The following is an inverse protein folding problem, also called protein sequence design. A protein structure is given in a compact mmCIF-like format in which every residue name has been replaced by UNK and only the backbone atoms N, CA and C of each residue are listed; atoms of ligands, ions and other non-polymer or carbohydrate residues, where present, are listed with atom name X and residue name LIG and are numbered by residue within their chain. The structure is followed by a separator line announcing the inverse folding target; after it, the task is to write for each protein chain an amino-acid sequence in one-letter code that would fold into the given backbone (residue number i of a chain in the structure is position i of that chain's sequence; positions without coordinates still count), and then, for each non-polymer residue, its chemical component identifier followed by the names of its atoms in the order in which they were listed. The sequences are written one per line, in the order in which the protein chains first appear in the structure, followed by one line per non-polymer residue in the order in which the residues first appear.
data_IF_724964499758
#
_entry.id   IF_724964499758
#
_cell.length_a   1.000
_cell.length_b   1.000
_cell.length_c   1.000
_cell.angle_alpha   90.00
_cell.angle_beta   90.00
_cell.angle_gamma   90.00
#
_symmetry.space_group_name_H-M   'P 1'
#
loop_
_entity.id
_entity.type
_entity.pdbx_description
1 polymer ?
#
# COMPACT_ATOMS: atom_id res chain seq x y z
N UNK A 1 -2.27 2.95 34.02
CA UNK A 1 -1.88 3.43 32.85
C UNK A 1 -2.60 2.78 31.53
N UNK A 2 -2.41 2.43 30.25
CA UNK A 2 -2.40 1.29 29.64
C UNK A 2 -2.52 1.62 28.30
N UNK A 3 -1.80 1.12 27.37
CA UNK A 3 -1.17 1.29 25.60
C UNK A 3 -2.16 0.34 24.82
N UNK A 4 -2.92 0.84 24.16
CA UNK A 4 -3.75 0.19 23.22
C UNK A 4 -2.40 -0.01 21.78
N UNK A 5 -2.15 -0.59 21.41
CA UNK A 5 -1.44 -1.10 20.15
C UNK A 5 -2.13 -1.70 19.05
N UNK A 6 -3.75 -1.70 19.01
CA UNK A 6 -4.49 -2.19 17.83
C UNK A 6 -4.26 -1.81 16.70
N UNK A 7 -4.49 -2.21 15.78
CA UNK A 7 -4.72 -2.07 14.58
C UNK A 7 -5.67 -2.65 13.61
N UNK A 8 -7.11 -1.72 13.34
CA UNK A 8 -8.11 -1.91 13.33
C UNK A 8 -8.04 -1.95 11.43
N UNK A 9 -6.91 -1.44 10.56
CA UNK A 9 -7.06 -1.37 9.28
C UNK A 9 -6.51 -2.10 8.09
N UNK A 10 -6.91 -2.97 7.39
CA UNK A 10 -6.68 -3.96 7.00
C UNK A 10 -5.85 -3.73 5.39
N UNK A 11 -4.49 -3.29 5.26
CA UNK A 11 -3.51 -3.16 4.14
C UNK A 11 -4.36 -3.67 3.04
N UNK A 12 -5.19 -4.88 2.82
CA UNK A 12 -5.49 -5.90 1.39
C UNK A 12 -6.45 -4.64 1.21
N UNK A 13 -7.27 -4.23 1.66
CA UNK A 13 -8.53 -3.12 1.09
C UNK A 13 -8.16 -2.55 -0.10
N UNK A 14 -6.43 -1.71 0.75
CA UNK A 14 -6.15 -0.47 -0.13
C UNK A 14 -5.67 -1.00 -1.66
N UNK A 15 -4.39 -2.13 -1.44
CA UNK A 15 -4.35 -3.04 -2.21
C UNK A 15 -4.98 -3.69 -3.36
N UNK A 16 -5.90 -3.90 -2.87
CA UNK A 16 -7.35 -4.43 -3.89
C UNK A 16 -7.43 -3.44 -4.73
N UNK A 17 -7.68 -2.18 -4.21
CA UNK A 17 -8.37 -0.49 -5.17
C UNK A 17 -7.04 -0.24 -5.80
N UNK A 18 -5.88 -0.65 -5.27
CA UNK A 18 -4.83 0.02 -6.34
C UNK A 18 -4.79 -0.81 -7.52
N UNK A 19 -4.89 -2.06 -7.57
CA UNK A 19 -5.17 -2.99 -8.59
C UNK A 19 -6.42 -2.83 -9.43
N UNK A 20 -7.64 -2.75 -8.82
CA UNK A 20 -8.73 -2.00 -9.39
C UNK A 20 -8.87 -1.11 -10.22
N UNK A 21 -8.05 0.17 -9.86
CA UNK A 21 -7.35 1.13 -10.93
C UNK A 21 -6.53 1.23 -11.51
N UNK A 22 -5.43 0.31 -11.79
CA UNK A 22 -4.47 -0.35 -12.47
C UNK A 22 -5.84 -0.76 -14.12
N UNK A 23 -6.50 -1.37 -13.49
CA UNK A 23 -7.33 -2.18 -14.55
C UNK A 23 -8.28 -1.07 -15.36
N UNK A 24 -8.66 -0.30 -14.22
CA UNK A 24 -9.47 0.32 -15.01
C UNK A 24 -8.54 1.56 -15.64
N UNK A 25 -7.44 2.26 -15.38
CA UNK A 25 -6.83 3.02 -16.42
C UNK A 25 -6.48 2.39 -17.87
N UNK A 26 -5.95 0.90 -17.92
CA UNK A 26 -5.61 0.17 -18.86
C UNK A 26 -6.66 0.21 -20.10
N UNK A 27 -7.90 -0.08 -19.35
CA UNK A 27 -9.17 0.08 -19.85
C UNK A 27 -10.29 1.14 -20.77
N UNK A 28 -9.19 2.38 -19.64
CA UNK A 28 -9.86 4.05 -20.48
C UNK A 28 -8.42 4.46 -21.04
N UNK A 29 -7.28 3.74 -20.93
CA UNK A 29 -6.03 3.97 -22.28
C UNK A 29 -6.68 3.48 -23.52
N UNK A 30 -7.39 2.06 -23.41
CA UNK A 30 -7.68 1.23 -24.43
C UNK A 30 -8.81 2.17 -25.16
N UNK A 31 -10.10 2.53 -24.60
CA UNK A 31 -10.72 3.82 -25.43
C UNK A 31 -10.41 4.84 -25.87
N UNK A 32 -9.27 5.10 -25.21
CA UNK A 32 -8.82 6.37 -25.69
C UNK A 32 -8.15 6.13 -27.21
N UNK A 33 -7.34 5.16 -27.15
CA UNK A 33 -6.79 4.47 -28.41
C UNK A 33 -8.06 4.19 -29.59
N UNK A 34 -9.24 3.89 -28.99
CA UNK A 34 -10.41 3.37 -29.92
C UNK A 34 -10.85 4.84 -30.50
N UNK A 35 -10.85 6.06 -29.45
CA UNK A 35 -11.67 7.08 -30.01
C UNK A 35 -10.60 7.68 -31.14
N UNK A 36 -9.14 7.49 -30.94
CA UNK A 36 -8.49 7.95 -31.78
C UNK A 36 -8.21 7.66 -33.15
N UNK A 37 -8.55 6.26 -33.33
CA UNK A 37 -8.77 5.43 -34.38
C UNK A 37 -10.26 5.60 -34.99
N UNK A 38 -11.02 6.04 -34.65
CA UNK A 38 -12.35 6.38 -34.94
C UNK A 38 -11.96 7.96 -35.62
N UNK A 39 -11.89 8.51 -34.78
CA UNK A 39 -11.56 9.82 -35.58
C UNK A 39 -10.91 10.28 -36.69
N UNK A 40 -9.80 9.30 -36.70
CA UNK A 40 -8.72 9.36 -37.73
C UNK A 40 -9.67 8.96 -39.29
N UNK A 41 -10.53 7.65 -38.94
CA UNK A 41 -11.31 7.24 -39.93
C UNK A 41 -12.10 8.12 -40.32
N UNK A 42 -12.62 8.89 -39.23
CA UNK A 42 -14.04 9.98 -39.69
C UNK A 42 -13.14 11.23 -40.36
N UNK A 43 -12.10 11.66 -40.18
CA UNK A 43 -11.27 12.65 -40.70
C UNK A 43 -10.64 12.48 -42.28
N UNK A 44 -10.62 10.91 -42.24
CA UNK A 44 -10.00 10.41 -43.45
C UNK A 44 -10.86 10.29 -44.63
N UNK A 45 -12.27 10.14 -44.06
CA UNK A 45 -13.57 9.53 -44.82
C UNK A 45 -14.66 10.31 -45.37
N UNK A 46 -14.47 12.25 -44.55
CA UNK A 46 -16.01 12.48 -44.19
C UNK A 46 -15.32 13.82 -44.24
N UNK A 47 -15.90 14.94 -45.29
CA UNK A 47 -15.57 16.42 -44.94
C UNK A 47 -16.87 17.10 -44.76
N UNK A 48 -16.73 18.06 -44.39
CA UNK A 48 -17.55 19.61 -44.31
C UNK A 48 -17.39 19.90 -42.95
N UNK A 49 -18.29 20.78 -42.27
CA UNK A 49 -18.59 21.43 -41.06
C UNK A 49 -18.94 20.61 -39.77
N UNK A 50 -19.79 19.65 -40.54
CA UNK A 50 -20.51 18.46 -39.10
C UNK A 50 -19.34 17.86 -38.75
N UNK A 51 -18.26 17.18 -40.26
CA UNK A 51 -17.17 16.43 -39.49
C UNK A 51 -16.04 17.14 -38.87
N UNK A 52 -16.07 18.66 -39.17
CA UNK A 52 -14.95 18.97 -38.60
C UNK A 52 -15.05 19.04 -37.10
N UNK A 53 -16.32 19.51 -36.82
CA UNK A 53 -17.49 19.98 -35.15
C UNK A 53 -16.68 18.29 -34.51
N UNK A 54 -17.19 16.98 -35.49
CA UNK A 54 -17.45 16.01 -34.67
C UNK A 54 -15.69 15.48 -34.22
N UNK A 55 -14.73 15.39 -35.45
CA UNK A 55 -13.42 15.34 -34.90
C UNK A 55 -12.95 15.99 -34.29
N UNK A 56 -13.37 17.11 -33.88
CA UNK A 56 -12.74 18.13 -32.33
C UNK A 56 -13.40 17.68 -31.36
N UNK A 57 -14.80 17.39 -31.18
CA UNK A 57 -14.95 16.86 -30.27
C UNK A 57 -14.51 15.00 -29.64
N UNK A 58 -14.08 14.68 -30.90
CA UNK A 58 -13.60 13.28 -30.32
C UNK A 58 -12.38 13.73 -29.70
N UNK A 59 -11.63 14.61 -30.64
CA UNK A 59 -10.19 14.74 -30.21
C UNK A 59 -10.10 15.14 -28.98
N UNK A 60 -10.91 16.06 -28.42
CA UNK A 60 -11.69 16.26 -26.74
C UNK A 60 -11.43 15.69 -25.60
N UNK A 61 -12.39 14.27 -26.58
CA UNK A 61 -12.61 13.18 -25.67
C UNK A 61 -11.28 12.12 -25.33
N UNK A 62 -10.94 12.32 -26.42
CA UNK A 62 -9.59 11.20 -26.13
C UNK A 62 -8.64 11.95 -25.06
N UNK A 63 -7.99 13.29 -25.85
CA UNK A 63 -7.81 14.10 -24.04
C UNK A 63 -8.47 13.60 -22.87
N UNK A 64 -9.63 13.81 -22.38
CA UNK A 64 -10.26 13.39 -21.03
C UNK A 64 -10.12 12.20 -21.08
N UNK A 65 -9.90 11.15 -21.79
CA UNK A 65 -9.75 9.97 -21.47
C UNK A 65 -8.60 9.64 -20.95
N UNK A 66 -7.61 10.11 -21.75
CA UNK A 66 -6.00 10.09 -21.41
C UNK A 66 -5.58 10.58 -20.15
N UNK A 67 -6.16 11.61 -19.82
CA UNK A 67 -6.18 12.54 -18.36
C UNK A 67 -7.24 11.87 -17.37
N UNK A 68 -8.00 10.53 -17.54
CA UNK A 68 -8.89 10.13 -16.60
C UNK A 68 -8.00 8.71 -16.84
N UNK A 69 -7.12 8.28 -17.29
CA UNK A 69 -6.12 6.92 -17.38
C UNK A 69 -5.22 7.31 -16.61
N UNK A 70 -4.51 8.44 -16.73
CA UNK A 70 -3.36 9.08 -15.77
C UNK A 70 -3.66 8.88 -14.28
N UNK A 71 -5.04 9.81 -13.82
CA UNK A 71 -5.50 10.17 -12.89
C UNK A 71 -5.76 8.62 -12.29
N UNK A 72 -6.11 7.76 -12.66
CA UNK A 72 -6.11 6.32 -12.32
C UNK A 72 -4.97 5.67 -11.80
N UNK A 73 -4.20 5.51 -12.70
CA UNK A 73 -3.22 5.22 -12.25
C UNK A 73 -2.21 6.24 -10.73
N UNK A 74 -2.27 7.09 -10.92
CA UNK A 74 -1.59 8.11 -9.99
C UNK A 74 -2.32 7.75 -8.75
N UNK A 75 -3.47 7.56 -8.36
CA UNK A 75 -4.32 6.89 -7.74
C UNK A 75 -4.30 5.09 -6.85
N UNK A 76 -4.07 4.93 -8.10
CA UNK A 76 -3.26 3.57 -7.70
C UNK A 76 -2.01 3.14 -6.79
N UNK A 77 -1.03 3.93 -7.55
CA UNK A 77 0.00 4.28 -6.66
C UNK A 77 0.14 4.63 -5.44
N UNK A 78 -0.62 5.84 -5.47
CA UNK A 78 -0.65 6.63 -3.55
C UNK A 78 -1.91 5.44 -3.00
N UNK A 79 -2.78 4.91 -3.43
CA UNK A 79 -3.21 4.04 -2.46
C UNK A 79 -2.13 2.53 -1.85
N UNK A 80 -1.42 1.96 -3.05
CA UNK A 80 -0.80 1.52 -2.73
C UNK A 80 0.65 1.75 -1.79
N UNK A 81 0.94 2.73 -1.84
CA UNK A 81 2.09 3.73 -0.81
C UNK A 81 1.54 3.49 0.76
N UNK A 82 0.42 3.94 0.70
CA UNK A 82 -0.67 4.05 1.90
C UNK A 82 -0.90 2.57 2.64
N UNK A 83 -1.21 1.65 1.39
CA UNK A 83 -1.44 0.41 1.89
C UNK A 83 0.37 -0.06 2.36
N UNK A 84 1.36 0.06 1.60
CA UNK A 84 2.62 -0.24 2.25
C UNK A 84 3.07 0.61 3.85
N UNK A 85 2.39 1.85 3.88
CA UNK A 85 2.44 2.35 5.12
C UNK A 85 1.63 1.78 5.96
N UNK A 86 0.54 1.64 5.94
CA UNK A 86 -0.09 0.58 6.74
C UNK A 86 -0.43 -0.61 7.74
N UNK A 87 0.88 -1.40 6.14
CA UNK A 87 1.61 -2.55 6.63
C UNK A 87 2.48 -2.31 7.70
N UNK A 88 3.66 -1.37 7.36
CA UNK A 88 4.60 -0.79 8.24
C UNK A 88 4.39 -0.90 9.54
N UNK A 89 3.14 0.02 9.71
CA UNK A 89 2.31 0.38 11.20
C UNK A 89 2.45 -0.87 12.20
N UNK A 90 1.73 -1.68 10.90
CA UNK A 90 0.79 -3.00 11.69
C UNK A 90 1.79 -3.70 12.50
N UNK A 91 2.99 -4.31 11.29
CA UNK A 91 4.36 -5.24 11.70
C UNK A 91 4.75 -4.34 12.92
N UNK A 92 5.11 -2.70 13.08
CA UNK A 92 6.20 -2.13 14.34
C UNK A 92 5.02 -2.65 15.33
N UNK A 93 3.52 -2.59 15.67
CA UNK A 93 2.75 -2.52 16.49
C UNK A 93 2.84 -4.26 16.73
N UNK A 94 2.95 -5.04 16.40
CA UNK A 94 3.31 -6.46 16.42
C UNK A 94 4.61 -6.67 17.32
N UNK A 95 5.60 -6.01 16.50
CA UNK A 95 6.87 -6.14 17.31
C UNK A 95 7.03 -5.34 18.66
N UNK A 96 6.07 -4.09 18.75
CA UNK A 96 5.46 -3.55 20.32
C UNK A 96 5.45 -4.47 20.93
N UNK A 97 4.18 -4.85 20.87
CA UNK A 97 3.62 -6.29 21.52
C UNK A 97 4.40 -7.27 21.91
N UNK A 98 5.38 -7.96 20.96
CA UNK A 98 6.50 -8.88 21.34
C UNK A 98 7.68 -8.41 22.64
N UNK A 99 7.97 -7.49 22.34
CA UNK A 99 9.05 -6.81 22.90
C UNK A 99 8.62 -6.60 24.13
N UNK A 100 7.17 -5.88 24.30
CA UNK A 100 6.67 -5.74 25.76
C UNK A 100 6.49 -6.60 26.53
N UNK A 101 6.18 -7.46 25.78
CA UNK A 101 5.92 -9.39 26.26
C UNK A 101 6.96 -9.32 26.92
N UNK A 102 8.49 -9.65 25.87
CA UNK A 102 9.81 -9.95 26.47
C UNK A 102 10.58 -9.74 27.38
N UNK A 103 10.33 -8.30 27.56
CA UNK A 103 10.51 -7.15 28.59
C UNK A 103 9.29 -7.61 30.06
N UNK A 104 8.73 -8.26 30.21
CA UNK A 104 8.14 -8.91 31.62
C UNK A 104 6.54 -8.04 31.43
N UNK A 105 6.21 -7.25 30.27
CA UNK A 105 5.26 -6.45 30.69
C UNK A 105 4.10 -7.29 30.25
N UNK A 106 2.85 -7.13 31.15
CA UNK A 106 1.28 -7.93 30.80
C UNK A 106 0.89 -7.16 29.84
N UNK A 107 0.23 -8.31 28.53
CA UNK A 107 -0.50 -8.22 27.34
C UNK A 107 -1.76 -8.72 27.57
N UNK A 108 -2.34 -7.66 26.96
CA UNK A 108 -3.99 -8.48 27.27
C UNK A 108 -4.69 -8.15 26.04
N UNK A 109 -4.69 -9.00 24.83
CA UNK A 109 -4.82 -9.14 23.61
C UNK A 109 -3.98 -7.76 22.66
N UNK A 110 -4.75 -6.36 22.82
CA UNK A 110 -3.74 -5.66 21.49
C UNK A 110 -3.35 -4.28 22.87
N UNK A 111 -3.25 -4.68 24.18
CA UNK A 111 -3.36 -3.50 25.25
C UNK A 111 -1.97 -4.29 25.81
N UNK A 112 -1.28 -3.53 26.17
CA UNK A 112 0.26 -3.46 27.36
C UNK A 112 -0.70 -2.84 28.66
N UNK A 113 -0.38 -3.43 29.63
CA UNK A 113 -0.50 -2.53 31.20
C UNK A 113 0.85 -2.08 31.43
N UNK A 114 0.55 -0.90 32.01
CA UNK A 114 1.47 -0.15 32.66
C UNK A 114 2.43 -1.16 34.03
N UNK A 115 3.68 -1.39 34.35
CA UNK A 115 4.34 -1.77 35.24
C UNK A 115 3.64 -1.75 36.87
N UNK A 116 3.63 -2.91 37.52
CA UNK A 116 2.86 -2.89 38.62
C UNK A 116 3.77 -2.56 39.96
N UNK A 117 4.52 -2.25 40.04
CA UNK A 117 6.10 -1.59 40.94
C UNK A 117 6.93 -0.83 40.46
N UNK A 118 7.25 0.67 40.51
CA UNK A 118 8.48 1.69 40.61
C UNK A 118 9.48 1.43 41.20
N UNK A 119 10.00 -0.07 40.85
CA UNK A 119 11.04 -0.76 41.30
C UNK A 119 11.62 -0.80 40.19
N UNK A 120 13.11 -0.26 39.67
CA UNK A 120 14.07 -0.07 38.46
C UNK A 120 13.60 -2.04 38.61
N UNK A 121 13.47 -2.25 37.29
CA UNK A 121 13.44 -4.19 36.78
C UNK A 121 15.03 -3.76 37.12
N UNK A 122 15.85 -4.26 37.71
CA UNK A 122 17.43 -4.75 37.79
C UNK A 122 17.30 -5.42 36.28
N UNK A 123 16.68 -6.45 36.38
CA UNK A 123 17.03 -7.34 34.58
C UNK A 123 16.20 -6.98 33.53
N UNK A 124 15.32 -5.48 33.67
CA UNK A 124 14.97 -4.72 32.49
C UNK A 124 16.10 -4.67 31.10
N UNK A 125 17.07 -4.27 31.65
CA UNK A 125 18.58 -4.34 30.44
C UNK A 125 18.82 -5.69 29.65
N UNK A 126 18.68 -6.51 30.43
CA UNK A 126 19.12 -8.33 30.25
C UNK A 126 17.89 -9.00 29.14
N UNK A 127 16.50 -8.29 29.62
CA UNK A 127 15.19 -8.95 29.12
C UNK A 127 15.45 -8.04 27.82
N UNK A 128 15.50 -6.76 27.76
CA UNK A 128 15.70 -5.87 26.53
C UNK A 128 17.00 -6.04 25.32
N UNK A 129 17.71 -6.62 25.80
CA UNK A 129 19.08 -7.23 24.99
C UNK A 129 18.68 -8.90 24.69
N UNK A 130 18.05 -9.40 25.45
CA UNK A 130 17.66 -10.44 24.95
C UNK A 130 16.38 -10.70 23.79
N UNK A 131 15.57 -9.82 23.95
CA UNK A 131 14.50 -9.07 22.79
C UNK A 131 15.13 -9.09 21.39
N UNK A 132 16.16 -8.04 21.47
CA UNK A 132 16.73 -7.58 20.32
C UNK A 132 17.18 -8.25 19.68
N UNK A 133 17.81 -9.62 20.47
CA UNK A 133 19.08 -10.47 19.94
C UNK A 133 18.03 -11.15 19.13
N UNK A 134 16.89 -11.90 19.61
CA UNK A 134 15.93 -12.88 18.81
C UNK A 134 15.58 -11.99 17.67
N UNK A 135 15.03 -10.87 17.54
CA UNK A 135 14.92 -9.78 15.76
C UNK A 135 15.90 -9.82 15.63
N UNK A 136 17.07 -9.76 15.90
CA UNK A 136 18.25 -10.25 14.48
C UNK A 136 18.58 -11.50 14.17
N UNK A 137 17.78 -11.94 15.07
CA UNK A 137 18.13 -13.88 14.50
C UNK A 137 16.90 -14.05 13.63
N UNK A 138 16.00 -13.81 13.24
CA UNK A 138 14.73 -13.58 12.56
C UNK A 138 14.83 -13.06 11.47
N UNK A 139 15.48 -11.86 11.20
CA UNK A 139 15.56 -11.10 10.35
C UNK A 139 16.58 -11.48 9.28
N UNK A 140 18.00 -12.17 9.96
CA UNK A 140 18.97 -12.81 9.44
C UNK A 140 18.52 -14.37 8.86
N UNK A 141 17.39 -14.84 9.47
CA UNK A 141 16.85 -15.61 8.84
C UNK A 141 15.96 -15.64 7.67
N UNK A 142 15.28 -14.64 7.63
CA UNK A 142 14.15 -14.35 6.51
C UNK A 142 15.21 -13.71 5.80
N UNK A 143 16.20 -12.98 5.84
CA UNK A 143 17.18 -12.75 4.67
C UNK A 143 17.87 -13.59 3.81
N UNK A 144 18.33 -14.81 4.44
CA UNK A 144 18.94 -15.78 3.98
C UNK A 144 17.89 -17.03 3.07
N UNK A 145 16.65 -16.57 3.59
CA UNK A 145 15.73 -17.61 2.91
C UNK A 145 15.27 -16.94 1.56
N UNK A 146 15.03 -15.36 1.40
CA UNK A 146 14.83 -14.50 0.20
C UNK A 146 16.14 -14.63 -0.44
N UNK A 147 17.12 -14.70 -0.16
CA UNK A 147 19.08 -14.96 -1.10
C UNK A 147 19.16 -16.17 -1.42
N UNK A 148 18.20 -17.21 -0.77
CA UNK A 148 18.70 -18.48 -1.33
C UNK A 148 20.24 -19.39 -0.93
N UNK A 149 20.57 -19.16 0.20
CA UNK A 149 21.91 -19.36 0.20
C UNK A 149 21.60 -20.56 1.46
N UNK A 150 21.17 -21.95 0.52
CA UNK A 150 21.43 -23.15 1.38
C UNK A 150 22.03 -23.57 2.35
N UNK A 151 22.13 -23.51 3.57
CA UNK A 151 23.71 -24.73 4.31
C UNK A 151 23.93 -25.57 3.71
#
# INVERSE_FOLDING_TARGET
MALDARVVTEPSGAWNAAQSLKSISTTVSDASEDVASVRGLIASECSGEATYAAVSRLSTQGTDLGDASADALTLSKALNDFAYSMDSVKNRLVDVIANATAAGLVVSGSTIQEPVEEGSDADYATKKAMAGIKQSFLLGLCCRVVLGVSI
#
